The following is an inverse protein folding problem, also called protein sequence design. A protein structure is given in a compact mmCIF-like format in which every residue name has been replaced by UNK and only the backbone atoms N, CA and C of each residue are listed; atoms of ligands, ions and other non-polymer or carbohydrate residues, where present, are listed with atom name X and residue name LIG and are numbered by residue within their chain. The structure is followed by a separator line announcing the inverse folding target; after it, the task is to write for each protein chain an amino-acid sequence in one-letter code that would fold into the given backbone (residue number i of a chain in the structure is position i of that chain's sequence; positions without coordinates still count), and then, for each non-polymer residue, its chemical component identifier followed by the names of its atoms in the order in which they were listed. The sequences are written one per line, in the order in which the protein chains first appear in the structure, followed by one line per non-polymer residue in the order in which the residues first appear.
data_IF_086322535577
#
_entry.id   IF_086322535577
#
_cell.length_a   1.000
_cell.length_b   1.000
_cell.length_c   1.000
_cell.angle_alpha   90.00
_cell.angle_beta   90.00
_cell.angle_gamma   90.00
#
_symmetry.space_group_name_H-M   'P 1'
#
loop_
_entity.id
_entity.type
_entity.pdbx_description
1 polymer ?
#
# COMPACT_ATOMS: atom_id res chain seq x y z
N UNK A 1 -9.58 32.32 7.96
CA UNK A 1 -9.97 31.30 6.70
C UNK A 1 -10.64 32.23 5.35
N UNK A 2 -9.72 31.50 4.01
CA UNK A 2 -9.86 31.59 2.69
C UNK A 2 -10.53 30.65 1.95
N UNK A 3 -11.52 30.70 1.11
CA UNK A 3 -12.12 30.26 0.53
C UNK A 3 -12.15 30.89 -1.24
N UNK A 4 -12.16 29.74 -2.27
CA UNK A 4 -12.31 30.03 -3.43
C UNK A 4 -14.06 29.65 -3.95
N UNK A 5 -14.61 30.99 -4.38
CA UNK A 5 -15.59 30.58 -4.82
C UNK A 5 -15.90 31.71 -6.32
N UNK A 6 -16.47 31.65 -7.27
CA UNK A 6 -17.28 32.45 -8.47
C UNK A 6 -18.15 33.59 -7.99
N UNK A 7 -17.79 34.76 -7.80
CA UNK A 7 -19.31 35.74 -7.50
C UNK A 7 -19.62 36.27 -8.50
N UNK A 8 -20.78 36.22 -8.57
CA UNK A 8 -21.82 36.54 -9.49
C UNK A 8 -22.10 38.44 -9.34
N UNK A 9 -21.66 38.90 -10.67
CA UNK A 9 -22.48 40.08 -10.59
C UNK A 9 -24.23 40.43 -10.81
N UNK A 10 -24.03 41.15 -9.80
CA UNK A 10 -25.69 41.23 -9.69
C UNK A 10 -26.30 40.07 -10.15
N UNK A 11 -26.52 39.18 -8.92
CA UNK A 11 -27.25 37.67 -8.98
C UNK A 11 -28.75 38.17 -9.10
N UNK A 12 -29.76 37.73 -10.24
CA UNK A 12 -31.08 37.91 -9.82
C UNK A 12 -31.88 36.29 -9.02
N UNK A 13 -30.98 35.47 -8.89
CA UNK A 13 -31.13 34.36 -7.34
C UNK A 13 -29.90 33.66 -7.87
N UNK A 14 -29.87 32.44 -6.94
CA UNK A 14 -28.86 31.81 -6.40
C UNK A 14 -29.54 30.21 -6.93
N UNK A 15 -30.43 29.71 -7.44
CA UNK A 15 -30.97 28.57 -7.39
C UNK A 15 -29.95 27.80 -8.55
N UNK A 16 -30.31 26.70 -8.00
CA UNK A 16 -28.77 25.69 -8.86
C UNK A 16 -29.48 24.95 -9.69
N UNK A 17 -29.16 24.26 -10.37
CA UNK A 17 -29.87 23.08 -11.77
C UNK A 17 -29.29 21.98 -11.01
N UNK A 18 -30.15 21.29 -10.90
CA UNK A 18 -30.21 19.98 -10.43
C UNK A 18 -29.17 19.02 -11.27
N UNK A 19 -28.14 18.53 -10.90
CA UNK A 19 -26.87 17.93 -12.25
C UNK A 19 -26.80 16.95 -11.39
N UNK A 20 -26.93 15.54 -12.40
CA UNK A 20 -26.29 14.23 -12.18
C UNK A 20 -24.96 13.85 -12.58
N UNK A 21 -24.28 13.35 -11.90
CA UNK A 21 -22.99 12.96 -12.40
C UNK A 21 -22.69 11.12 -13.13
N UNK A 22 -23.00 11.08 -14.37
CA UNK A 22 -22.51 10.27 -15.62
C UNK A 22 -21.53 9.28 -15.21
N UNK A 23 -20.39 10.22 -15.51
CA UNK A 23 -19.43 9.90 -15.56
C UNK A 23 -17.95 10.59 -14.64
N UNK A 24 -16.99 10.08 -14.20
CA UNK A 24 -15.96 10.43 -13.27
C UNK A 24 -14.74 10.21 -14.46
N UNK A 25 -13.99 11.45 -14.69
CA UNK A 25 -12.98 11.22 -15.29
C UNK A 25 -12.07 11.94 -14.85
N UNK A 26 -10.85 11.04 -14.86
CA UNK A 26 -9.66 11.63 -13.44
C UNK A 26 -8.46 12.26 -14.39
N UNK A 27 -8.34 13.45 -14.70
CA UNK A 27 -6.94 13.90 -15.25
C UNK A 27 -5.39 14.19 -14.76
N UNK A 28 -4.58 13.97 -15.67
CA UNK A 28 -3.20 14.89 -15.32
C UNK A 28 -3.13 16.39 -14.31
N UNK A 29 -2.49 16.81 -13.50
CA UNK A 29 -2.19 17.94 -12.77
C UNK A 29 -2.58 19.02 -14.05
N UNK A 30 -1.44 18.78 -14.82
CA UNK A 30 -1.03 19.87 -16.13
C UNK A 30 -2.59 19.53 -16.87
N UNK A 31 -3.03 18.76 -17.45
CA UNK A 31 -4.25 18.84 -18.09
C UNK A 31 -5.38 19.40 -16.99
N UNK A 32 -5.63 19.14 -16.28
CA UNK A 32 -6.84 19.63 -15.15
C UNK A 32 -6.37 21.05 -15.32
N UNK A 33 -5.20 21.65 -15.29
CA UNK A 33 -4.80 23.35 -14.80
C UNK A 33 -5.09 24.01 -16.28
N UNK A 34 -4.76 23.30 -17.17
CA UNK A 34 -5.38 23.77 -18.53
C UNK A 34 -7.00 23.91 -18.86
N UNK A 35 -8.11 23.06 -18.52
CA UNK A 35 -9.09 22.99 -18.29
C UNK A 35 -9.39 24.09 -17.57
N UNK A 36 -9.40 24.12 -16.43
CA UNK A 36 -9.92 25.53 -15.51
C UNK A 36 -8.84 26.43 -16.16
N UNK A 37 -7.99 26.90 -16.80
CA UNK A 37 -7.31 28.11 -17.26
C UNK A 37 -8.02 28.70 -18.29
N UNK A 38 -8.20 27.67 -20.03
CA UNK A 38 -8.69 27.87 -20.64
C UNK A 38 -9.43 26.89 -21.29
N UNK A 39 -11.06 26.97 -20.22
CA UNK A 39 -11.85 25.78 -20.41
C UNK A 39 -12.42 25.88 -21.96
N UNK A 40 -12.56 26.76 -23.06
CA UNK A 40 -12.73 26.74 -24.39
C UNK A 40 -12.02 26.63 -25.07
N UNK A 41 -10.93 25.97 -25.38
CA UNK A 41 -10.14 25.02 -25.39
C UNK A 41 -11.01 23.30 -26.07
N UNK A 42 -10.49 23.10 -27.35
CA UNK A 42 -10.90 21.66 -27.40
C UNK A 42 -10.35 20.58 -26.23
N UNK A 43 -10.93 19.56 -26.21
CA UNK A 43 -10.67 18.87 -24.77
C UNK A 43 -10.78 17.19 -25.85
N UNK A 44 -9.69 16.50 -26.01
CA UNK A 44 -10.24 15.01 -26.29
C UNK A 44 -10.88 14.31 -25.66
N UNK A 45 -10.58 14.04 -24.63
CA UNK A 45 -11.78 13.56 -22.91
C UNK A 45 -12.98 13.61 -23.29
N UNK A 46 -13.79 14.83 -23.71
CA UNK A 46 -14.98 15.26 -23.83
C UNK A 46 -15.24 15.33 -25.15
N UNK A 47 -14.72 14.81 -26.22
CA UNK A 47 -15.23 14.53 -27.71
C UNK A 47 -15.48 12.78 -27.27
N UNK A 48 -14.60 12.20 -26.69
CA UNK A 48 -15.32 10.88 -26.25
C UNK A 48 -16.19 10.35 -25.20
N UNK A 49 -16.46 11.63 -24.11
CA UNK A 49 -17.34 11.59 -23.34
C UNK A 49 -18.73 11.90 -23.81
N UNK A 50 -18.85 12.58 -25.12
CA UNK A 50 -20.12 13.02 -25.16
C UNK A 50 -21.30 12.14 -24.66
N UNK A 51 -21.76 11.13 -24.98
CA UNK A 51 -22.34 10.33 -25.11
C UNK A 51 -23.20 10.46 -23.30
N UNK A 52 -22.27 10.85 -22.48
CA UNK A 52 -22.56 10.73 -20.97
C UNK A 52 -23.34 11.81 -20.48
N UNK A 53 -23.10 12.89 -21.54
CA UNK A 53 -23.84 14.50 -21.60
C UNK A 53 -25.29 14.68 -22.05
N UNK A 54 -25.91 14.39 -21.64
CA UNK A 54 -27.24 15.03 -21.87
C UNK A 54 -28.31 15.81 -20.68
N UNK A 55 -29.68 15.99 -21.26
CA UNK A 55 -30.55 16.99 -20.52
C UNK A 55 -32.04 15.94 -20.26
N UNK A 56 -32.37 16.15 -19.28
CA UNK A 56 -33.81 15.23 -19.70
C UNK A 56 -34.67 16.05 -19.02
N UNK A 57 -35.93 16.13 -17.93
CA UNK A 57 -36.68 16.18 -17.44
C UNK A 57 -36.70 16.80 -16.06
N UNK A 58 -35.48 15.96 -15.49
CA UNK A 58 -35.37 15.43 -14.46
C UNK A 58 -33.51 16.37 -13.98
N UNK A 59 -33.13 16.42 -14.55
CA UNK A 59 -31.32 16.95 -14.10
C UNK A 59 -30.65 17.24 -15.58
N UNK A 60 -29.58 17.97 -15.35
CA UNK A 60 -28.53 18.00 -16.68
C UNK A 60 -27.18 16.95 -16.08
N UNK A 61 -27.59 15.72 -17.22
CA UNK A 61 -26.47 14.47 -16.62
C UNK A 61 -25.02 15.36 -17.62
N UNK A 62 -24.03 15.24 -16.38
CA UNK A 62 -22.84 15.81 -16.77
C UNK A 62 -21.53 14.98 -16.76
N UNK A 63 -20.73 15.34 -17.04
CA UNK A 63 -19.48 14.89 -17.16
C UNK A 63 -18.90 15.28 -15.51
N UNK A 64 -18.26 14.52 -14.62
CA UNK A 64 -17.43 15.26 -13.47
C UNK A 64 -15.37 15.19 -13.96
N UNK A 65 -15.14 15.93 -14.05
CA UNK A 65 -13.88 15.84 -13.74
C UNK A 65 -12.81 15.82 -12.95
N UNK A 66 -11.83 15.49 -12.33
CA UNK A 66 -10.65 15.30 -10.94
C UNK A 66 -9.80 15.84 -11.75
N UNK A 67 -9.27 16.59 -11.33
CA UNK A 67 -7.17 16.49 -11.16
C UNK A 67 -6.80 15.69 -10.16
N UNK A 68 -5.69 15.05 -10.35
CA UNK A 68 -5.02 14.03 -9.97
C UNK A 68 -4.00 14.83 -8.68
N UNK A 69 -4.27 14.14 -7.02
CA UNK A 69 -4.16 14.75 -6.00
C UNK A 69 -4.39 16.16 -6.13
N UNK A 70 -5.61 16.49 -6.73
CA UNK A 70 -6.58 17.82 -6.64
C UNK A 70 -7.63 17.33 -5.64
N UNK A 71 -8.13 17.96 -4.63
CA UNK A 71 -9.19 18.25 -4.42
C UNK A 71 -10.37 19.07 -4.67
N UNK A 72 -10.23 19.65 -5.60
CA UNK A 72 -11.59 20.34 -6.44
C UNK A 72 -11.34 19.52 -7.82
N UNK A 73 -12.75 19.40 -8.27
CA UNK A 73 -13.43 19.51 -9.48
C UNK A 73 -14.06 20.14 -10.51
N UNK A 74 -14.56 19.47 -12.03
CA UNK A 74 -15.36 20.41 -12.75
C UNK A 74 -16.35 19.66 -13.32
N UNK A 75 -17.15 19.95 -13.01
CA UNK A 75 -18.51 19.56 -13.68
C UNK A 75 -18.49 20.30 -15.14
N UNK A 76 -19.03 19.82 -16.41
CA UNK A 76 -18.85 19.92 -17.55
C UNK A 76 -20.33 19.31 -18.34
N UNK A 77 -20.74 19.87 -18.94
CA UNK A 77 -22.31 19.68 -19.98
C UNK A 77 -21.53 20.63 -21.07
N UNK A 78 -21.44 19.26 -22.30
CA UNK A 78 -20.79 20.13 -23.38
C UNK A 78 -21.79 20.41 -24.15
N UNK A 79 -22.99 19.79 -24.51
CA UNK A 79 -24.26 20.11 -25.46
C UNK A 79 -23.99 19.55 -26.88
N UNK A 80 -23.14 18.43 -26.61
CA UNK A 80 -22.53 18.10 -28.18
C UNK A 80 -21.00 18.64 -28.82
N UNK A 81 -20.50 19.76 -28.06
CA UNK A 81 -19.34 20.42 -28.63
C UNK A 81 -17.81 19.94 -28.08
N UNK A 82 -17.03 19.79 -28.32
CA UNK A 82 -15.49 19.03 -27.58
C UNK A 82 -14.94 20.13 -26.78
N UNK A 83 -15.80 21.03 -26.04
CA UNK A 83 -15.03 21.69 -25.13
C UNK A 83 -16.15 22.12 -24.27
N UNK A 84 -16.07 22.03 -22.61
CA UNK A 84 -17.09 22.80 -21.66
C UNK A 84 -17.92 23.87 -22.32
N UNK A 85 -19.05 23.60 -22.43
CA UNK A 85 -20.09 24.54 -22.82
C UNK A 85 -21.05 25.30 -21.68
N UNK A 86 -21.10 24.61 -20.91
CA UNK A 86 -22.20 24.59 -19.54
C UNK A 86 -20.67 24.08 -18.33
N UNK A 87 -20.22 24.70 -17.00
CA UNK A 87 -19.06 24.13 -16.50
C UNK A 87 -19.25 24.74 -15.18
N UNK A 88 -19.29 23.77 -14.23
CA UNK A 88 -19.03 24.42 -12.83
C UNK A 88 -17.55 24.15 -11.95
N UNK A 89 -17.44 25.21 -11.89
CA UNK A 89 -15.45 24.47 -10.67
C UNK A 89 -16.09 24.48 -9.61
N UNK A 90 -16.39 23.35 -8.97
CA UNK A 90 -16.51 22.63 -7.42
C UNK A 90 -14.90 22.00 -6.82
N UNK A 91 -15.16 23.07 -5.59
CA UNK A 91 -14.13 22.88 -4.63
C UNK A 91 -14.47 22.20 -3.96
N UNK A 92 -13.24 21.24 -3.32
CA UNK A 92 -13.48 19.87 -2.64
C UNK A 92 -14.14 19.26 -3.13
N UNK A 93 -14.72 19.40 -4.03
CA UNK A 93 -15.54 18.05 -4.89
C UNK A 93 -14.95 16.26 -4.31
N UNK A 94 -13.79 16.30 -4.10
CA UNK A 94 -13.44 15.00 -4.61
C UNK A 94 -13.64 14.45 -3.23
N UNK A 95 -13.83 15.32 -1.92
CA UNK A 95 -14.03 15.05 -0.52
C UNK A 95 -15.85 14.93 -0.51
N UNK A 96 -16.75 15.38 -1.08
CA UNK A 96 -18.16 15.32 -0.91
C UNK A 96 -18.29 13.92 -1.78
N UNK A 97 -17.75 13.22 -3.15
CA UNK A 97 -17.79 12.73 -3.90
C UNK A 97 -17.01 10.97 -2.80
N UNK A 98 -16.20 11.10 -2.33
CA UNK A 98 -15.40 9.90 -1.87
C UNK A 98 -16.94 9.83 -0.55
N UNK A 99 -17.06 11.02 0.50
CA UNK A 99 -17.76 10.72 1.34
C UNK A 99 -19.48 9.84 0.96
N UNK A 100 -19.91 10.51 -0.08
CA UNK A 100 -20.64 9.52 -0.50
C UNK A 100 -20.64 8.43 -1.02
N UNK A 101 -19.49 8.00 -1.73
CA UNK A 101 -18.96 6.21 -1.88
C UNK A 101 -19.09 5.64 -0.90
N UNK A 102 -18.32 6.23 0.02
CA UNK A 102 -18.03 5.21 1.66
C UNK A 102 -19.29 5.25 2.43
N UNK A 103 -20.38 6.25 2.26
CA UNK A 103 -21.81 6.05 2.65
C UNK A 103 -22.05 4.79 1.91
N UNK A 104 -22.22 4.68 0.67
CA UNK A 104 -22.41 3.62 -0.65
C UNK A 104 -21.71 2.45 -0.11
N UNK A 105 -20.47 2.44 0.52
CA UNK A 105 -20.09 0.93 0.80
C UNK A 105 -20.07 0.36 2.01
N UNK A 106 -20.77 1.59 3.12
CA UNK A 106 -21.16 1.21 4.36
C UNK A 106 -22.50 0.51 4.51
N UNK A 107 -23.60 1.05 3.52
CA UNK A 107 -24.50 0.11 3.63
C UNK A 107 -24.65 -1.52 2.29
N UNK A 108 -23.79 -1.69 1.78
CA UNK A 108 -23.40 -3.07 0.86
C UNK A 108 -22.97 -3.52 1.88
N UNK A 109 -21.94 -3.25 2.83
CA UNK A 109 -21.37 -4.01 4.13
C UNK A 109 -22.48 -3.98 5.22
N UNK A 110 -23.20 -2.92 5.66
CA UNK A 110 -24.10 -3.73 6.48
C UNK A 110 -25.04 -4.32 5.82
N UNK A 111 -25.99 -4.24 4.50
CA UNK A 111 -26.95 -5.13 4.01
C UNK A 111 -26.73 -6.51 3.98
N UNK A 112 -25.15 -6.22 3.26
CA UNK A 112 -24.60 -7.88 2.73
C UNK A 112 -24.21 -8.81 3.89
N UNK A 113 -23.69 -8.34 5.25
CA UNK A 113 -23.32 -8.70 6.86
C UNK A 113 -24.65 -9.62 7.27
N UNK A 114 -25.72 -8.70 7.20
CA UNK A 114 -27.12 -9.30 7.78
C UNK A 114 -27.87 -9.71 6.88
N UNK A 115 -27.87 -10.18 5.58
CA UNK A 115 -28.60 -10.35 5.23
C UNK A 115 -27.65 -11.96 4.38
N UNK A 116 -26.47 -12.08 4.12
CA UNK A 116 -25.80 -13.23 3.72
C UNK A 116 -25.86 -14.64 4.43
N UNK A 117 -25.96 -15.43 4.21
CA UNK A 117 -26.11 -17.10 4.46
C UNK A 117 -25.28 -18.01 4.57
N UNK A 118 -24.03 -17.42 3.23
CA UNK A 118 -23.03 -17.85 2.76
C UNK A 118 -21.76 -17.03 2.74
N UNK A 119 -21.94 -15.81 3.22
CA UNK A 119 -20.99 -14.97 3.13
C UNK A 119 -20.55 -14.75 1.71
N UNK A 120 -21.25 -14.29 0.81
CA UNK A 120 -21.52 -13.95 -0.22
C UNK A 120 -22.79 -13.16 -0.48
N UNK A 121 -22.98 -11.75 -0.82
CA UNK A 121 -23.91 -11.01 -1.37
C UNK A 121 -23.75 -10.49 -2.80
N UNK A 122 -25.24 -9.94 -3.37
CA UNK A 122 -24.47 -9.42 -5.04
C UNK A 122 -25.94 -8.47 -4.29
N UNK A 123 -25.64 -7.10 -5.25
CA UNK A 123 -26.75 -6.18 -4.86
C UNK A 123 -26.59 -5.38 -6.39
N UNK A 124 -27.71 -4.91 -7.12
CA UNK A 124 -28.17 -4.84 -8.14
C UNK A 124 -27.53 -3.46 -8.76
N UNK A 125 -26.89 -2.71 -9.86
CA UNK A 125 -26.95 -0.91 -9.61
C UNK A 125 -28.15 -0.58 -9.31
N UNK A 126 -29.10 -0.83 -10.37
CA UNK A 126 -30.65 -0.03 -9.74
C UNK A 126 -31.29 -0.34 -8.24
N UNK A 127 -30.90 -1.80 -7.96
CA UNK A 127 -31.21 -0.85 -6.12
C UNK A 127 -29.83 -0.22 -5.52
N UNK A 128 -28.83 0.08 -5.99
CA UNK A 128 -27.95 0.99 -5.22
C UNK A 128 -28.19 2.09 -5.30
N UNK A 129 -28.32 2.64 -6.92
CA UNK A 129 -28.75 4.27 -6.78
C UNK A 129 -30.14 4.33 -6.49
N UNK A 130 -30.97 3.70 -6.32
CA UNK A 130 -32.76 3.91 -5.47
C UNK A 130 -32.54 4.39 -4.15
N UNK A 131 -31.24 3.14 -3.74
CA UNK A 131 -30.84 3.57 -2.34
C UNK A 131 -29.90 4.46 -1.77
N UNK A 132 -29.13 4.58 -2.46
CA UNK A 132 -28.13 5.86 -2.30
C UNK A 132 -27.84 7.11 -3.01
N UNK A 133 -28.73 6.81 -3.95
CA UNK A 133 -28.51 8.55 -5.05
C UNK A 133 -27.35 7.89 -6.50
N UNK A 134 -26.24 6.91 -5.96
CA UNK A 134 -25.27 6.91 -6.28
C UNK A 134 -25.18 6.53 -8.09
N UNK A 135 -25.52 6.50 -9.37
CA UNK A 135 -25.37 6.01 -10.46
C UNK A 135 -24.06 5.42 -10.52
N UNK A 136 -23.85 3.96 -10.47
CA UNK A 136 -22.71 3.41 -10.54
C UNK A 136 -22.97 2.03 -11.59
N UNK A 137 -21.91 2.65 -12.96
CA UNK A 137 -22.24 1.92 -13.53
C UNK A 137 -20.90 1.71 -14.18
N UNK A 138 -20.80 0.28 -14.94
CA UNK A 138 -19.16 -0.11 -15.65
C UNK A 138 -18.50 0.90 -16.58
N UNK A 139 -17.00 0.87 -16.10
CA UNK A 139 -16.12 2.12 -16.85
C UNK A 139 -17.22 3.10 -16.75
N UNK A 140 -17.89 3.91 -15.51
CA UNK A 140 -17.88 5.26 -15.21
C UNK A 140 -17.00 6.10 -14.12
N UNK A 141 -16.59 5.59 -13.68
CA UNK A 141 -15.06 5.99 -12.59
C UNK A 141 -15.93 5.70 -11.73
N UNK A 142 -16.56 5.94 -11.33
CA UNK A 142 -17.46 5.13 -9.61
C UNK A 142 -17.77 3.88 -9.18
N UNK A 143 -17.73 3.17 -10.42
CA UNK A 143 -17.04 1.78 -10.09
C UNK A 143 -16.10 1.04 -9.71
N UNK A 144 -15.08 1.84 -10.32
CA UNK A 144 -13.57 1.37 -9.98
C UNK A 144 -13.03 2.03 -8.59
N UNK A 145 -13.94 3.32 -7.98
CA UNK A 145 -13.97 4.14 -6.97
C UNK A 145 -14.65 3.60 -5.83
N UNK A 146 -15.49 2.96 -5.99
CA UNK A 146 -16.57 2.64 -4.87
C UNK A 146 -16.28 0.99 -4.51
N UNK A 147 -15.24 0.20 -5.57
CA UNK A 147 -14.87 -0.90 -5.57
C UNK A 147 -13.41 -0.62 -4.38
N UNK A 148 -12.77 0.10 -5.05
CA UNK A 148 -11.35 0.85 -3.80
C UNK A 148 -12.17 0.68 -2.85
N UNK A 149 -12.88 1.63 -2.43
CA UNK A 149 -13.68 2.09 -1.27
C UNK A 149 -14.33 0.77 -0.54
N UNK A 150 -15.22 -0.35 -1.03
CA UNK A 150 -15.15 -1.18 -0.76
C UNK A 150 -13.83 -2.64 0.03
N UNK A 151 -12.84 -2.44 -1.18
CA UNK A 151 -11.70 -3.51 -0.98
C UNK A 151 -10.50 -3.10 0.56
N UNK A 152 -11.24 -2.00 0.58
CA UNK A 152 -10.53 -1.39 2.47
C UNK A 152 -11.21 -1.61 3.30
N UNK A 153 -12.57 -2.04 2.98
CA UNK A 153 -12.92 -2.72 4.85
C UNK A 153 -12.66 -3.68 5.20
N UNK A 154 -12.59 -3.93 6.55
CA UNK A 154 -12.04 -4.55 7.14
C UNK A 154 -13.16 -5.80 7.12
N UNK A 155 -14.48 -6.15 6.68
CA UNK A 155 -15.56 -6.72 6.57
C UNK A 155 -15.19 -7.37 4.99
N UNK A 156 -14.94 -6.73 4.18
CA UNK A 156 -14.83 -7.19 2.85
C UNK A 156 -13.74 -8.30 2.54
N UNK A 157 -13.57 -9.43 1.84
CA UNK A 157 -12.94 -10.18 1.86
C UNK A 157 -12.42 -10.09 0.07
N UNK A 158 -13.61 -9.47 -0.65
CA UNK A 158 -13.48 -9.20 -2.21
C UNK A 158 -14.33 -8.72 -2.45
N UNK A 159 -14.44 -7.82 -3.73
CA UNK A 159 -15.76 -7.07 -4.26
C UNK A 159 -15.32 -7.30 -5.81
N UNK A 160 -16.22 -7.50 -6.76
CA UNK A 160 -16.08 -7.90 -7.77
C UNK A 160 -17.57 -6.85 -8.67
N UNK A 161 -17.15 -6.03 -9.61
CA UNK A 161 -18.27 -5.78 -10.73
C UNK A 161 -18.63 -6.62 -11.56
N UNK A 162 -19.77 -7.13 -11.64
CA UNK A 162 -20.53 -7.61 -12.65
C UNK A 162 -21.31 -6.82 -13.22
N UNK A 163 -21.92 -7.88 -14.51
CA UNK A 163 -23.02 -6.48 -15.58
C UNK A 163 -23.70 -6.25 -14.86
N UNK A 164 -24.76 -6.57 -13.66
CA UNK A 164 -25.81 -6.10 -13.34
C UNK A 164 -25.97 -5.30 -12.00
N UNK A 165 -24.69 -5.65 -11.43
CA UNK A 165 -24.57 -5.46 -10.20
C UNK A 165 -23.09 -5.30 -9.51
N UNK A 166 -22.91 -5.52 -8.26
CA UNK A 166 -21.46 -5.44 -7.13
C UNK A 166 -21.87 -6.87 -6.55
N UNK A 167 -20.66 -8.20 -6.69
CA UNK A 167 -21.02 -9.63 -5.89
C UNK A 167 -19.81 -8.64 -4.88
N UNK A 168 -20.29 -9.00 -3.60
CA UNK A 168 -19.27 -8.62 -2.93
C UNK A 168 -19.13 -9.79 -1.13
N UNK A 169 -17.95 -10.46 -1.45
CA UNK A 169 -17.91 -11.38 -0.16
C UNK A 169 -17.15 -10.76 0.84
N UNK A 170 -18.04 -11.28 1.89
CA UNK A 170 -17.41 -10.93 3.75
C UNK A 170 -16.70 -12.20 3.93
N UNK A 171 -15.80 -11.68 5.15
CA UNK A 171 -15.55 -12.64 5.85
C UNK A 171 -16.56 -12.58 6.69
N UNK A 172 -16.71 -14.48 7.06
CA UNK A 172 -17.76 -15.01 7.62
C UNK A 172 -17.98 -14.57 9.62
N UNK A 173 -16.89 -13.98 9.91
CA UNK A 173 -16.94 -13.51 11.30
C UNK A 173 -17.95 -12.04 11.71
N UNK A 174 -18.05 -11.52 10.40
CA UNK A 174 -19.32 -10.44 10.51
C UNK A 174 -20.40 -10.80 9.56
N UNK A 175 -20.72 -12.01 9.32
CA UNK A 175 -22.01 -12.23 8.87
C UNK A 175 -23.33 -12.90 9.96
N UNK A 176 -24.26 -12.39 10.32
CA UNK A 176 -25.33 -12.83 11.24
C UNK A 176 -25.79 -13.89 11.38
N UNK A 177 -26.29 -14.50 9.88
CA UNK A 177 -27.05 -15.09 9.71
C UNK A 177 -26.66 -16.52 9.13
N UNK A 178 -25.27 -16.57 9.12
CA UNK A 178 -24.99 -18.19 8.84
C UNK A 178 -25.14 -19.26 9.58
N UNK A 179 -25.93 -20.06 9.15
CA UNK A 179 -26.14 -21.17 10.40
C UNK A 179 -25.35 -22.31 10.54
N UNK A 180 -25.10 -22.50 11.45
CA UNK A 180 -24.06 -22.88 12.64
C UNK A 180 -22.95 -22.52 12.64
N UNK A 181 -22.92 -21.17 12.53
CA UNK A 181 -21.95 -20.49 13.52
C UNK A 181 -22.09 -20.33 15.14
N UNK A 182 -21.14 -21.33 15.66
CA UNK A 182 -20.68 -21.72 17.25
C UNK A 182 -20.65 -20.08 17.22
N UNK A 183 -21.59 -19.15 18.07
CA UNK A 183 -21.23 -18.10 18.34
C UNK A 183 -19.84 -17.99 18.36
N UNK A 184 -19.06 -17.18 17.91
CA UNK A 184 -17.24 -16.97 18.22
C UNK A 184 -17.60 -16.79 19.74
N UNK A 185 -16.69 -17.70 20.68
CA UNK A 185 -16.99 -17.59 21.87
C UNK A 185 -15.82 -16.35 22.33
N UNK A 186 -15.12 -16.19 21.55
CA UNK A 186 -14.26 -14.93 21.34
C UNK A 186 -15.16 -13.59 20.97
N UNK A 187 -15.86 -13.34 20.86
CA UNK A 187 -16.55 -11.97 20.72
C UNK A 187 -17.28 -11.63 21.76
N UNK A 188 -17.46 -12.67 22.95
CA UNK A 188 -18.20 -12.13 24.45
C UNK A 188 -17.18 -12.11 25.35
N UNK A 189 -15.91 -12.36 25.28
CA UNK A 189 -14.88 -12.72 25.80
C UNK A 189 -14.20 -10.91 26.75
N UNK A 190 -13.79 -10.92 27.33
CA UNK A 190 -12.86 -9.53 27.49
C UNK A 190 -11.88 -9.72 26.96
N UNK A 191 -11.69 -8.34 26.41
CA UNK A 191 -9.99 -8.14 25.97
C UNK A 191 -8.99 -8.85 26.40
N UNK A 192 -8.64 -9.04 27.38
CA UNK A 192 -8.14 -9.87 28.17
C UNK A 192 -7.96 -11.21 28.37
N UNK A 193 -9.23 -11.46 28.21
CA UNK A 193 -9.31 -12.98 27.92
C UNK A 193 -9.18 -13.65 26.24
N UNK A 194 -9.56 -12.59 25.45
CA UNK A 194 -8.98 -12.30 23.97
C UNK A 194 -7.73 -12.46 23.58
N UNK A 195 -6.95 -11.56 24.39
CA UNK A 195 -5.48 -11.42 23.89
C UNK A 195 -4.61 -12.54 24.49
N UNK A 196 -5.26 -12.92 25.60
CA UNK A 196 -4.64 -14.33 26.85
C UNK A 196 -4.74 -15.71 25.87
N UNK A 197 -5.95 -15.85 24.70
CA UNK A 197 -6.27 -16.90 24.29
C UNK A 197 -5.29 -16.85 22.54
N UNK A 198 -5.10 -15.81 22.53
CA UNK A 198 -4.18 -15.25 20.96
C UNK A 198 -3.18 -15.87 21.67
N UNK A 199 -2.65 -15.56 22.57
CA UNK A 199 -0.95 -15.67 22.40
C UNK A 199 -0.64 -17.13 23.01
N UNK A 200 -1.94 -17.92 23.34
CA UNK A 200 -2.11 -19.28 23.51
C UNK A 200 -2.09 -20.12 22.58
N UNK A 201 -2.45 -19.38 21.71
CA UNK A 201 -2.97 -19.88 20.14
C UNK A 201 -1.51 -19.75 19.33
N UNK A 202 -1.08 -18.89 19.81
CA UNK A 202 0.51 -18.43 19.19
C UNK A 202 1.40 -19.30 19.62
N UNK A 203 1.51 -19.90 20.83
CA UNK A 203 2.56 -20.73 21.83
C UNK A 203 1.99 -21.70 20.90
N UNK A 204 1.07 -22.65 20.64
CA UNK A 204 0.75 -23.73 19.94
C UNK A 204 0.70 -23.76 18.64
N UNK A 205 0.96 -22.47 18.12
CA UNK A 205 1.61 -22.58 16.67
C UNK A 205 2.97 -22.81 16.62
N UNK A 206 3.67 -22.37 17.10
CA UNK A 206 5.22 -22.05 17.45
C UNK A 206 5.33 -23.84 17.85
N UNK A 207 4.94 -24.38 18.59
CA UNK A 207 5.45 -25.38 18.78
C UNK A 207 5.06 -26.49 17.16
N UNK A 208 4.23 -26.12 16.14
CA UNK A 208 3.77 -26.60 14.80
C UNK A 208 4.70 -26.82 14.12
N UNK A 209 4.96 -24.89 13.65
CA UNK A 209 5.97 -24.88 13.05
C UNK A 209 7.61 -24.22 13.66
N UNK A 210 8.23 -25.43 13.42
CA UNK A 210 9.92 -25.11 13.78
C UNK A 210 10.64 -23.87 13.32
N UNK A 211 11.60 -23.86 13.66
CA UNK A 211 12.37 -22.07 13.66
C UNK A 211 12.32 -22.33 11.84
N UNK A 212 12.26 -22.55 10.94
CA UNK A 212 12.14 -22.57 9.74
C UNK A 212 11.13 -21.69 8.78
N UNK A 213 11.05 -20.12 9.03
CA UNK A 213 10.09 -19.46 8.67
C UNK A 213 9.20 -18.58 9.89
N UNK A 214 9.69 -18.92 11.12
CA UNK A 214 8.95 -18.64 12.30
C UNK A 214 8.35 -16.91 12.33
N UNK A 215 9.47 -16.03 11.43
CA UNK A 215 9.46 -14.66 11.37
C UNK A 215 8.29 -14.12 10.64
N UNK A 216 7.91 -14.77 9.18
CA UNK A 216 7.15 -14.59 8.07
C UNK A 216 5.85 -14.74 8.64
N UNK A 217 5.49 -16.28 9.71
CA UNK A 217 4.15 -16.43 10.29
C UNK A 217 3.58 -15.16 10.94
N UNK A 218 4.99 -14.96 11.91
CA UNK A 218 4.52 -14.71 12.96
C UNK A 218 4.76 -12.54 12.56
N UNK A 219 4.99 -12.04 11.96
CA UNK A 219 5.39 -10.79 11.51
C UNK A 219 4.32 -10.33 10.29
N UNK A 220 4.83 -11.34 9.04
CA UNK A 220 3.99 -10.97 7.47
C UNK A 220 1.93 -11.65 7.92
N UNK A 221 2.36 -13.04 8.61
CA UNK A 221 0.85 -13.72 8.96
C UNK A 221 0.00 -13.06 9.85
N UNK A 222 0.43 -12.86 10.64
CA UNK A 222 -0.50 -12.34 12.18
C UNK A 222 -0.43 -10.63 12.57
N UNK A 223 0.63 -10.29 11.47
CA UNK A 223 0.67 -8.60 11.37
C UNK A 223 1.55 -8.56 12.85
N UNK A 224 2.65 -9.39 14.10
CA UNK A 224 2.28 -8.66 15.07
C UNK A 224 3.90 -7.76 15.02
N UNK A 225 3.66 -6.85 15.81
CA UNK A 225 4.67 -5.84 16.07
C UNK A 225 6.44 -6.69 16.50
N UNK A 226 7.56 -6.20 15.81
CA UNK A 226 8.49 -6.83 16.26
C UNK A 226 9.36 -7.11 17.74
N UNK A 227 8.67 -5.66 18.26
CA UNK A 227 8.66 -5.72 19.37
C UNK A 227 7.95 -6.15 20.81
N UNK A 228 6.70 -6.79 20.41
CA UNK A 228 5.99 -7.89 21.06
C UNK A 228 6.62 -9.11 20.68
N UNK A 229 7.03 -9.82 19.65
CA UNK A 229 7.67 -11.15 19.15
C UNK A 229 8.81 -11.17 20.15
N UNK A 230 9.31 -9.96 20.20
CA UNK A 230 10.65 -9.94 20.99
C UNK A 230 10.44 -10.21 22.59
N UNK A 231 9.73 -9.04 23.34
CA UNK A 231 9.08 -9.24 24.67
C UNK A 231 8.79 -10.46 25.02
N UNK A 232 8.16 -11.18 24.14
CA UNK A 232 7.37 -12.32 24.55
C UNK A 232 8.08 -13.85 24.15
N UNK A 233 9.43 -13.21 23.43
CA UNK A 233 11.10 -14.33 23.33
C UNK A 233 10.84 -15.62 22.08
N UNK A 234 9.45 -15.01 21.08
CA UNK A 234 9.34 -15.86 20.49
C UNK A 234 10.54 -16.46 18.83
N UNK A 235 11.03 -15.03 18.81
CA UNK A 235 12.46 -14.80 18.00
C UNK A 235 13.16 -14.45 18.85
N UNK A 236 14.97 -14.77 18.91
CA UNK A 236 16.07 -13.38 19.12
C UNK A 236 15.96 -12.64 18.03
N UNK A 237 16.15 -11.76 19.04
CA UNK A 237 17.18 -10.60 17.90
C UNK A 237 17.86 -10.86 16.50
N UNK A 238 18.80 -11.98 16.74
CA UNK A 238 19.63 -12.73 15.80
C UNK A 238 18.83 -13.48 15.06
N UNK A 239 18.04 -14.18 15.19
CA UNK A 239 16.52 -15.42 14.35
C UNK A 239 16.03 -14.06 13.98
N UNK A 240 15.50 -13.00 14.02
CA UNK A 240 14.64 -12.42 12.88
C UNK A 240 15.70 -11.40 12.21
N UNK A 241 16.87 -10.93 12.39
CA UNK A 241 17.74 -10.47 11.60
C UNK A 241 18.27 -11.54 10.59
N UNK A 242 18.39 -12.63 10.64
CA UNK A 242 18.55 -14.20 9.65
C UNK A 242 17.47 -14.15 8.78
N UNK A 243 16.87 -13.78 8.63
CA UNK A 243 14.85 -13.86 8.79
C UNK A 243 14.44 -12.59 7.72
N UNK A 244 15.97 -11.90 7.63
CA UNK A 244 15.70 -10.46 6.79
C UNK A 244 15.20 -9.34 7.41
N UNK A 245 14.99 -8.98 8.92
CA UNK A 245 14.15 -8.05 9.48
C UNK A 245 14.80 -7.04 9.66
N UNK A 246 14.52 -5.67 8.63
CA UNK A 246 15.14 -4.60 9.01
C UNK A 246 14.22 -3.83 10.41
N UNK A 247 15.44 -3.84 11.68
CA UNK A 247 15.21 -3.16 12.84
C UNK A 247 16.47 -2.00 13.05
N UNK A 248 15.93 -1.26 14.11
CA UNK A 248 17.20 -0.20 14.35
C UNK A 248 17.56 -0.89 15.66
N UNK A 249 19.04 -1.59 15.52
CA UNK A 249 19.12 -2.34 16.63
C UNK A 249 19.78 -1.41 18.09
N UNK A 250 19.60 -1.88 18.99
CA UNK A 250 19.72 -1.12 20.43
C UNK A 250 21.28 -0.92 20.42
N UNK A 251 21.47 0.22 20.62
CA UNK A 251 22.94 0.66 20.89
C UNK A 251 23.52 -0.17 21.99
N UNK A 252 24.69 -1.03 21.81
CA UNK A 252 25.07 -2.34 21.71
C UNK A 252 24.44 -4.14 22.06
N UNK A 253 23.42 -3.90 21.35
CA UNK A 253 23.90 -5.71 20.89
C UNK A 253 25.00 -6.04 20.45
N UNK A 254 25.28 -6.52 20.98
CA UNK A 254 27.17 -7.24 21.24
C UNK A 254 27.46 -8.33 20.13
N UNK A 255 26.47 -8.06 18.83
CA UNK A 255 26.75 -8.84 17.66
C UNK A 255 28.01 -8.79 16.75
N UNK A 256 29.14 -9.72 16.63
CA UNK A 256 30.29 -9.35 16.02
C UNK A 256 29.86 -9.87 14.66
N UNK A 257 30.73 -9.18 13.86
CA UNK A 257 30.86 -9.55 12.43
C UNK A 257 30.83 -11.20 12.29
N UNK A 258 31.95 -12.03 13.16
CA UNK A 258 32.10 -13.46 13.14
C UNK A 258 30.74 -14.08 13.16
N UNK A 259 30.13 -13.80 14.16
CA UNK A 259 29.05 -14.16 14.91
C UNK A 259 27.85 -14.12 13.24
N UNK A 260 27.89 -12.96 12.52
CA UNK A 260 26.89 -13.25 11.26
C UNK A 260 27.62 -14.25 10.28
N UNK A 261 29.03 -14.23 9.87
CA UNK A 261 29.55 -15.00 8.94
C UNK A 261 29.50 -16.69 9.25
N UNK A 262 28.85 -16.98 10.59
CA UNK A 262 28.76 -18.05 10.53
C UNK A 262 27.04 -18.93 10.15
N UNK A 263 26.72 -18.21 9.84
CA UNK A 263 25.61 -18.42 8.91
C UNK A 263 25.43 -18.47 7.41
N UNK A 264 25.41 -19.41 6.93
CA UNK A 264 24.92 -20.01 5.29
C UNK A 264 24.08 -18.71 4.61
N UNK A 265 24.72 -17.57 4.86
CA UNK A 265 24.01 -16.61 4.37
C UNK A 265 23.70 -16.71 2.90
N UNK A 266 22.60 -16.81 2.13
CA UNK A 266 22.60 -17.03 0.52
C UNK A 266 22.24 -15.80 0.27
N UNK A 267 22.79 -14.40 0.40
CA UNK A 267 22.67 -13.37 -0.21
C UNK A 267 24.07 -12.54 -0.25
N UNK A 268 24.13 -11.70 -1.64
CA UNK A 268 25.49 -10.98 -1.60
C UNK A 268 25.40 -9.98 -0.51
N UNK A 269 26.09 -10.13 0.27
CA UNK A 269 26.94 -9.35 1.55
C UNK A 269 28.05 -7.84 1.08
N UNK A 270 27.57 -7.01 1.73
CA UNK A 270 28.45 -5.95 1.76
C UNK A 270 28.62 -5.17 3.26
N UNK A 271 30.04 -5.02 3.01
CA UNK A 271 30.43 -4.29 4.83
C UNK A 271 30.70 -2.61 3.78
N UNK A 272 29.73 -2.33 4.94
CA UNK A 272 29.42 -0.49 4.83
C UNK A 272 30.47 0.13 5.95
N UNK A 273 31.33 0.93 6.14
CA UNK A 273 31.61 1.61 7.34
C UNK A 273 30.37 2.57 7.94
N UNK A 274 30.09 2.67 9.08
CA UNK A 274 28.84 3.64 10.14
C UNK A 274 29.47 5.36 9.72
N UNK A 275 30.64 5.74 9.30
CA UNK A 275 31.03 6.82 8.78
C UNK A 275 30.59 7.77 7.35
N UNK A 276 29.83 6.46 6.36
CA UNK A 276 30.16 5.95 4.91
C UNK A 276 31.07 5.63 4.19
N UNK A 277 30.98 5.35 2.79
CA UNK A 277 31.86 4.72 2.26
C UNK A 277 31.55 3.62 0.96
N UNK A 278 32.74 3.78 -0.11
CA UNK A 278 31.93 2.61 -0.43
C UNK A 278 32.04 0.77 -0.34
N UNK A 279 30.92 0.28 -0.60
CA UNK A 279 30.59 -1.50 -0.43
C UNK A 279 31.88 -2.09 -0.23
N UNK A 280 32.08 -3.19 0.36
CA UNK A 280 33.32 -3.99 0.07
C UNK A 280 32.63 -5.26 0.26
N UNK A 281 32.45 -6.10 -0.76
CA UNK A 281 31.31 -6.89 -0.99
C UNK A 281 32.43 -8.58 -0.56
N UNK A 282 31.78 -9.47 0.53
CA UNK A 282 32.23 -10.54 1.41
C UNK A 282 31.92 -12.09 -0.16
N UNK A 283 32.06 -11.72 -1.01
CA UNK A 283 32.18 -13.24 -1.87
C UNK A 283 33.33 -14.27 -1.43
N UNK A 284 34.30 -12.88 -1.23
CA UNK A 284 35.59 -13.77 -1.44
C UNK A 284 35.65 -14.52 0.19
N UNK A 285 35.31 -13.77 1.38
CA UNK A 285 35.87 -14.13 2.72
C UNK A 285 36.21 -15.54 2.98
N UNK A 286 35.69 -16.43 2.43
CA UNK A 286 35.75 -17.85 2.70
C UNK A 286 37.80 -18.04 2.17
N UNK A 287 37.70 -17.45 1.29
CA UNK A 287 39.27 -17.65 0.53
C UNK A 287 40.27 -17.23 1.46
N UNK A 288 39.84 -16.59 2.14
CA UNK A 288 41.48 -15.87 3.04
C UNK A 288 42.19 -16.83 3.65
N UNK A 289 43.29 -16.42 4.01
CA UNK A 289 44.32 -17.66 4.63
C UNK A 289 44.18 -17.26 6.01
N UNK A 290 44.20 -18.31 6.73
CA UNK A 290 44.40 -18.33 8.18
C UNK A 290 45.42 -16.98 8.69
N UNK A 291 46.55 -16.45 7.62
CA UNK A 291 47.30 -15.54 8.19
C UNK A 291 46.81 -14.46 8.59
N UNK A 292 45.79 -14.33 6.80
CA UNK A 292 44.98 -12.86 6.82
C UNK A 292 44.34 -12.65 7.67
N UNK A 293 43.24 -14.10 8.03
CA UNK A 293 42.27 -14.02 8.93
C UNK A 293 42.42 -13.26 10.52
N UNK A 294 43.97 -14.14 10.62
CA UNK A 294 44.35 -12.72 12.08
C UNK A 294 45.13 -11.86 11.78
N UNK A 295 45.08 -11.84 10.60
CA UNK A 295 45.46 -9.71 10.68
C UNK A 295 44.28 -9.29 10.13
N UNK A 296 43.21 -9.56 10.01
CA UNK A 296 42.09 -8.74 9.94
C UNK A 296 40.73 -9.13 11.15
N UNK A 297 40.97 -9.57 12.06
CA UNK A 297 40.90 -10.28 13.09
C UNK A 297 39.81 -8.97 14.16
N UNK A 298 40.01 -7.65 13.69
CA UNK A 298 39.59 -6.27 13.64
C UNK A 298 38.26 -6.01 13.19
N UNK A 299 38.87 -6.52 11.95
CA UNK A 299 37.39 -6.28 11.06
C UNK A 299 36.26 -7.61 11.20
N UNK A 300 37.05 -8.44 11.49
CA UNK A 300 36.16 -9.48 11.70
C UNK A 300 35.04 -9.67 13.17
N UNK A 301 35.87 -8.85 14.20
CA UNK A 301 35.30 -8.65 15.60
C UNK A 301 34.52 -7.52 15.55
N UNK A 302 34.23 -6.62 14.53
CA UNK A 302 33.62 -5.50 14.55
C UNK A 302 32.37 -5.53 14.63
N UNK A 303 31.87 -4.50 15.10
CA UNK A 303 30.09 -4.39 15.51
C UNK A 303 28.79 -4.16 14.67
N UNK A 304 28.54 -5.00 14.20
CA UNK A 304 27.35 -4.59 13.54
C UNK A 304 26.22 -3.47 13.97
N UNK A 305 26.42 -2.39 13.21
CA UNK A 305 25.63 -1.18 13.77
C UNK A 305 24.03 -1.54 13.45
N UNK A 306 24.01 -1.18 11.86
CA UNK A 306 23.03 -1.59 11.13
C UNK A 306 22.76 -2.66 9.85
N UNK A 307 22.18 -2.83 9.34
CA UNK A 307 21.86 -3.29 7.99
C UNK A 307 20.94 -2.74 7.25
N UNK A 308 20.89 -2.57 5.75
CA UNK A 308 20.14 -1.59 4.89
C UNK A 308 20.37 -2.55 3.51
N UNK A 309 19.66 -2.71 2.96
CA UNK A 309 19.57 -2.46 1.49
C UNK A 309 20.54 -1.80 0.59
N UNK A 310 21.51 -2.62 -0.06
CA UNK A 310 22.38 -1.52 -0.73
C UNK A 310 22.39 -1.83 -2.40
N UNK A 311 23.03 -1.41 -3.02
CA UNK A 311 22.95 -1.67 -4.50
C UNK A 311 22.81 -3.00 -5.20
N UNK A 312 24.00 -3.42 -4.65
CA UNK A 312 24.09 -4.84 -4.95
C UNK A 312 23.75 -6.22 -3.92
N UNK A 313 23.05 -5.76 -2.93
CA UNK A 313 22.63 -6.70 -2.25
C UNK A 313 22.34 -6.01 -0.37
N UNK A 314 22.76 -7.13 0.49
CA UNK A 314 22.25 -6.51 1.66
C UNK A 314 23.65 -6.06 1.88
N UNK A 315 23.75 -4.56 2.75
CA UNK A 315 24.56 -3.74 3.54
C UNK A 315 24.81 -4.19 4.91
N UNK A 316 25.94 -4.43 5.00
CA UNK A 316 26.05 -4.44 6.79
C UNK A 316 27.22 -3.41 7.02
N UNK A 317 26.84 -2.37 7.95
CA UNK A 317 26.93 -1.11 8.51
C UNK A 317 27.70 -1.19 9.28
N UNK A 318 28.92 -1.48 9.74
CA UNK A 318 29.87 -1.86 10.57
C UNK A 318 30.65 -0.30 11.27
N UNK A 319 30.78 -1.12 12.98
CA UNK A 319 31.40 0.37 13.94
C UNK A 319 32.27 -0.28 14.65
N UNK A 320 33.40 0.42 15.10
CA UNK A 320 34.80 0.42 15.95
C UNK A 320 35.96 -0.13 15.18
N UNK A 321 36.07 0.16 14.01
CA UNK A 321 37.06 -0.35 12.84
C UNK A 321 37.38 1.29 12.63
N UNK A 322 38.54 1.50 11.62
CA UNK A 322 38.64 2.31 10.93
C UNK A 322 38.81 2.71 9.76
N UNK A 323 38.00 3.51 9.10
CA UNK A 323 37.55 3.52 7.58
C UNK A 323 39.00 2.73 6.82
N UNK A 324 39.94 3.60 6.74
CA UNK A 324 41.52 2.85 6.26
C UNK A 324 41.52 1.64 6.36
N UNK A 325 41.09 0.63 7.70
CA UNK A 325 41.33 -0.54 7.69
C UNK A 325 40.13 -1.42 6.58
N UNK A 326 39.04 -1.04 6.73
CA UNK A 326 38.00 -1.93 5.28
C UNK A 326 38.75 -1.53 4.28
N UNK A 327 39.30 0.07 3.47
CA UNK A 327 39.50 -0.14 2.54
C UNK A 327 40.76 -1.06 2.09
N UNK A 328 41.87 -1.40 3.41
CA UNK A 328 42.72 -2.29 3.25
C UNK A 328 42.24 -3.32 3.34
N UNK A 329 40.98 -4.22 3.60
CA UNK A 329 40.18 -5.11 3.63
C UNK A 329 39.77 -5.87 2.37
N UNK A 330 39.27 -4.82 1.92
CA UNK A 330 39.04 -4.53 0.40
C UNK A 330 39.75 -4.92 -0.69
N UNK A 331 41.18 -4.23 -0.45
CA UNK A 331 42.07 -4.72 -1.28
C UNK A 331 42.62 -5.77 -1.78
N UNK A 332 42.04 -6.67 -0.23
CA UNK A 332 42.60 -7.90 -0.83
C UNK A 332 41.80 -8.92 -1.01
N UNK A 333 40.63 -8.48 -0.70
CA UNK A 333 39.45 -9.29 -1.14
C UNK A 333 39.50 -9.41 -2.61
N UNK A 334 39.61 -8.11 -3.10
CA UNK A 334 39.76 -7.82 -4.79
C UNK A 334 40.90 -8.57 -5.34
N UNK A 335 42.38 -8.55 -4.60
CA UNK A 335 42.82 -9.85 -5.11
C UNK A 335 42.56 -11.09 -4.73
N UNK A 336 41.78 -11.56 -4.22
CA UNK A 336 40.92 -12.78 -4.64
C UNK A 336 40.05 -13.02 -5.88
N UNK A 337 39.35 -11.71 -6.50
CA UNK A 337 38.39 -11.60 -7.30
C UNK A 337 39.18 -11.97 -8.49
N UNK A 338 38.88 -13.24 -9.40
CA UNK A 338 38.93 -13.65 -10.65
C UNK A 338 39.36 -12.68 -11.75
N UNK A 339 40.47 -12.44 -12.19
CA UNK A 339 39.83 -11.61 -14.04
C UNK A 339 39.69 -12.04 -14.49
N UNK A 340 38.35 -10.96 -14.41
CA UNK A 340 37.25 -11.12 -15.53
C UNK A 340 38.08 -10.53 -16.84
N UNK A 341 38.06 -11.95 -17.89
CA UNK A 341 38.63 -11.24 -18.85
C UNK A 341 37.57 -10.17 -19.45
N UNK A 342 38.54 -9.04 -20.15
CA UNK A 342 37.72 -8.01 -21.56
C UNK A 342 37.43 -9.06 -22.41
N UNK A 343 36.06 -8.78 -22.49
CA UNK A 343 35.79 -9.32 -23.92
C UNK A 343 34.89 -8.55 -24.16
N UNK A 344 35.38 -7.07 -24.24
CA UNK A 344 34.60 -6.46 -25.91
C UNK A 344 33.72 -7.53 -26.97
N UNK A 345 32.76 -7.63 -26.70
CA UNK A 345 32.68 -8.11 -28.35
C UNK A 345 31.81 -6.67 -28.97
N UNK A 346 32.89 -6.31 -29.89
CA UNK A 346 32.36 -5.11 -31.14
C UNK A 346 32.14 -6.07 -31.80
N UNK A 347 31.25 -5.43 -32.45
CA UNK A 347 30.28 -6.22 -33.99
C UNK A 347 29.93 -7.40 -34.01
#
# INVERSE_FOLDING_TARGET
MKIKANLLNKPVNFQMDDCQIEKVVELPRDQFSALVITPLTNQPFIAENKRWMFADDSAVHCLLVLGQGSGDGVLIYSAGYDYPRLAAYLPGMRDILNARLERAADFIVHQGTEATENGSWSISFKELEKQTEITVRRGNGLDGMLLEALTHRREVTSAALTDTGIDTAYHLNFCSRIPGQKPCYFTKLPEEQKTQLFYEAVETLLDFFGDENLYGVLHNGLQMPNEEILARGYLTTEAMLAAGTVMSLPENSGISLRDVLQYELTEDLSLVHAQGGEPVPLEQEEELTRTERKRFSDVLDAHVLESRAGEHGTELVIGGVKPERLERFRSILDAYKPEDQSMETIQ
#
